data_IF_767244486456
#
_entry.id   IF_767244486456
#
_cell.length_a   1.000
_cell.length_b   1.000
_cell.length_c   1.000
_cell.angle_alpha   90.00
_cell.angle_beta   90.00
_cell.angle_gamma   90.00
#
_symmetry.space_group_name_H-M   'P 1'
#
loop_
_entity.id
_entity.type
_entity.pdbx_description
1 polymer ?
#
# COMPACT_ATOMS: atom_id res chain seq x y z
N UNK A 1 16.82 -7.79 -12.86
CA UNK A 1 17.88 -6.87 -12.71
C UNK A 1 18.13 -5.80 -13.68
N UNK A 2 17.86 -4.80 -13.89
CA UNK A 2 17.82 -3.47 -15.07
C UNK A 2 19.48 -3.44 -14.87
N UNK A 3 20.21 -3.80 -16.34
CA UNK A 3 21.71 -3.57 -15.97
C UNK A 3 21.77 -2.08 -17.05
N UNK A 4 22.27 -0.90 -16.58
CA UNK A 4 22.53 0.13 -17.09
C UNK A 4 22.95 -0.34 -18.42
N UNK A 5 23.06 0.03 -19.51
CA UNK A 5 24.00 -0.41 -20.83
C UNK A 5 24.35 1.04 -21.86
N UNK A 6 24.97 1.83 -20.61
CA UNK A 6 25.43 3.40 -21.09
C UNK A 6 25.75 4.56 -20.18
N UNK A 7 26.39 5.32 -19.82
CA UNK A 7 27.12 6.39 -19.42
C UNK A 7 25.67 7.06 -19.07
N UNK A 8 25.68 7.44 -18.21
CA UNK A 8 24.86 8.84 -17.82
C UNK A 8 25.02 10.21 -18.70
N UNK A 9 23.79 10.30 -19.24
CA UNK A 9 24.32 11.88 -19.95
C UNK A 9 23.57 13.17 -19.18
N UNK A 10 22.87 13.21 -18.18
CA UNK A 10 22.40 13.91 -17.70
C UNK A 10 22.24 13.74 -15.77
N UNK A 11 22.17 14.76 -15.18
CA UNK A 11 21.30 14.54 -13.80
C UNK A 11 20.22 14.24 -13.94
N UNK A 12 19.64 13.12 -13.05
CA UNK A 12 18.19 13.05 -12.83
C UNK A 12 17.64 14.08 -12.60
N UNK A 13 16.27 14.26 -12.88
CA UNK A 13 15.17 15.18 -12.66
C UNK A 13 14.57 14.77 -11.12
N UNK A 14 15.40 14.71 -9.75
CA UNK A 14 14.77 14.28 -8.46
C UNK A 14 13.31 15.02 -8.50
N UNK A 15 13.51 16.21 -8.76
CA UNK A 15 12.04 17.25 -7.94
C UNK A 15 10.71 16.63 -8.55
N UNK A 16 11.15 16.33 -9.83
CA UNK A 16 10.10 16.05 -10.80
C UNK A 16 9.54 14.46 -10.78
N UNK A 17 10.79 13.81 -10.27
CA UNK A 17 10.15 12.58 -9.86
C UNK A 17 9.19 12.66 -8.35
N UNK A 18 9.65 13.08 -7.73
CA UNK A 18 9.15 13.34 -6.05
C UNK A 18 7.74 13.80 -6.41
N UNK A 19 7.95 15.24 -7.33
CA UNK A 19 6.17 15.91 -7.60
C UNK A 19 5.39 14.65 -8.16
N UNK A 20 5.86 13.96 -9.13
CA UNK A 20 5.23 13.09 -9.71
C UNK A 20 4.55 11.79 -9.02
N UNK A 21 5.28 11.48 -7.93
CA UNK A 21 4.68 10.67 -7.29
C UNK A 21 3.45 11.30 -5.94
N UNK A 22 4.00 12.29 -5.22
CA UNK A 22 3.28 13.21 -5.07
C UNK A 22 1.83 13.29 -5.55
N UNK A 23 1.55 13.73 -7.37
CA UNK A 23 0.71 13.73 -7.99
C UNK A 23 0.13 12.38 -7.75
N UNK A 24 0.82 11.27 -8.10
CA UNK A 24 -0.27 10.10 -8.37
C UNK A 24 -0.80 9.52 -6.96
N UNK A 25 -0.38 10.12 -5.78
CA UNK A 25 -1.25 9.82 -4.52
C UNK A 25 -1.73 10.21 -4.36
N UNK A 26 -1.97 11.90 -4.55
CA UNK A 26 -3.05 12.68 -4.24
C UNK A 26 -3.87 13.10 -5.45
N UNK A 27 -3.77 12.47 -6.69
CA UNK A 27 -4.67 12.90 -7.81
C UNK A 27 -5.28 11.71 -8.52
N UNK A 28 -5.86 11.85 -10.08
CA UNK A 28 -6.01 10.98 -10.60
C UNK A 28 -4.63 10.29 -11.61
N UNK A 29 -4.61 8.71 -11.70
CA UNK A 29 -3.48 7.56 -11.88
C UNK A 29 -3.30 7.20 -13.75
N UNK A 30 -4.61 7.23 -13.53
CA UNK A 30 -4.52 6.35 -15.01
C UNK A 30 -5.58 7.41 -15.87
N UNK A 31 -6.46 8.81 -15.11
CA UNK A 31 -6.96 9.02 -15.50
C UNK A 31 -8.85 8.87 -16.36
N UNK A 32 -9.19 7.76 -15.33
CA UNK A 32 -10.33 7.07 -15.48
C UNK A 32 -11.12 6.41 -13.80
N UNK A 33 -11.95 5.69 -14.73
CA UNK A 33 -12.91 5.26 -13.50
C UNK A 33 -12.26 4.31 -12.35
N UNK A 34 -11.13 3.65 -12.78
CA UNK A 34 -9.83 2.83 -11.64
C UNK A 34 -9.04 3.80 -10.89
N UNK A 35 -9.31 5.26 -11.13
CA UNK A 35 -8.82 5.86 -10.13
C UNK A 35 -8.73 6.02 -8.66
N UNK A 36 -10.08 5.32 -8.60
CA UNK A 36 -10.47 5.19 -7.10
C UNK A 36 -9.89 4.10 -6.55
N UNK A 37 -9.02 3.19 -7.02
CA UNK A 37 -8.04 2.18 -6.48
C UNK A 37 -7.02 2.27 -6.43
N UNK A 38 -6.22 3.44 -6.89
CA UNK A 38 -5.25 3.79 -6.33
C UNK A 38 -5.01 5.13 -5.48
N UNK A 39 -3.72 5.66 -4.67
CA UNK A 39 -3.29 6.73 -4.06
C UNK A 39 -3.98 6.39 -3.13
N UNK A 40 -4.37 7.65 -2.47
CA UNK A 40 -4.98 7.75 -0.87
C UNK A 40 -6.48 7.41 -1.36
N UNK A 41 -6.85 7.59 -2.30
CA UNK A 41 -8.42 7.11 -2.42
C UNK A 41 -8.48 5.63 -2.40
N UNK A 42 -7.94 5.11 -3.28
CA UNK A 42 -7.99 3.51 -3.12
C UNK A 42 -7.65 2.93 -1.79
N UNK A 43 -6.41 3.53 -0.90
CA UNK A 43 -6.38 2.80 0.34
C UNK A 43 -7.07 3.03 1.57
N UNK A 44 -7.77 4.21 1.58
CA UNK A 44 -9.05 4.25 2.09
C UNK A 44 -10.59 3.77 2.05
N UNK A 45 -10.92 3.47 0.23
CA UNK A 45 -11.60 3.03 0.00
C UNK A 45 -11.60 0.86 0.44
N UNK A 46 -9.98 0.82 0.41
CA UNK A 46 -9.66 -0.82 0.82
C UNK A 46 -9.98 -0.65 1.94
N UNK A 47 -9.62 0.26 3.13
CA UNK A 47 -9.48 0.14 4.45
C UNK A 47 -11.28 0.26 4.75
N UNK A 48 -12.39 0.95 4.09
CA UNK A 48 -13.64 0.81 4.38
C UNK A 48 -14.31 -0.38 4.18
N UNK A 49 -13.78 -1.12 2.59
CA UNK A 49 -14.30 -2.33 2.07
C UNK A 49 -13.89 -3.54 3.11
N UNK A 50 -12.92 -3.40 4.02
CA UNK A 50 -12.32 -4.54 4.69
C UNK A 50 -13.18 -4.45 6.17
N UNK A 51 -13.76 -3.19 6.75
CA UNK A 51 -14.51 -2.73 7.38
C UNK A 51 -16.25 -2.79 7.30
N UNK A 52 -16.19 -2.95 6.69
CA UNK A 52 -18.02 -3.04 5.60
C UNK A 52 -18.55 -4.78 6.00
N UNK A 53 -19.55 -4.98 6.89
CA UNK A 53 -20.03 -5.99 7.38
C UNK A 53 -21.50 -6.05 7.12
N UNK A 54 -21.88 -5.09 6.29
CA UNK A 54 -23.13 -4.93 6.11
C UNK A 54 -23.63 -4.82 4.59
N UNK A 55 -22.55 -4.99 3.51
CA UNK A 55 -23.01 -4.85 1.88
C UNK A 55 -21.89 -5.74 1.25
N UNK A 56 -22.20 -6.34 -0.01
CA UNK A 56 -21.73 -6.79 -0.92
C UNK A 56 -20.39 -6.08 -1.22
N UNK A 57 -20.06 -4.95 -0.94
CA UNK A 57 -18.63 -4.24 -1.30
C UNK A 57 -17.47 -4.93 0.17
N UNK A 58 -18.66 -5.50 0.79
CA UNK A 58 -17.50 -5.95 1.95
C UNK A 58 -16.38 -7.24 1.94
N UNK A 59 -15.43 -7.32 2.53
CA UNK A 59 -14.64 -8.66 1.93
C UNK A 59 -15.25 -9.77 3.15
N UNK A 60 -16.30 -9.68 3.79
CA UNK A 60 -16.66 -10.91 4.41
C UNK A 60 -18.08 -11.45 3.73
N UNK A 61 -18.21 -10.73 2.71
CA UNK A 61 -19.58 -10.83 1.84
C UNK A 61 -18.61 -11.72 0.46
N UNK A 62 -18.10 -10.83 0.23
CA UNK A 62 -17.08 -11.28 -1.30
C UNK A 62 -16.33 -12.56 -1.09
N UNK A 63 -15.79 -12.89 -0.37
CA UNK A 63 -14.34 -13.51 0.56
C UNK A 63 -14.91 -14.75 1.35
N UNK A 64 -16.53 -14.74 2.19
CA UNK A 64 -16.99 -15.90 2.89
C UNK A 64 -16.65 -17.36 2.98
N UNK A 65 -16.16 -17.71 1.59
CA UNK A 65 -15.97 -19.08 1.75
C UNK A 65 -14.44 -19.28 1.76
N UNK A 66 -14.12 -20.97 2.84
CA UNK A 66 -12.70 -20.94 2.52
C UNK A 66 -11.49 -20.96 1.46
N UNK A 67 -12.16 -21.04 0.62
CA UNK A 67 -11.47 -21.13 -0.65
C UNK A 67 -11.23 -19.64 -1.24
N UNK A 68 -12.15 -18.85 -1.12
CA UNK A 68 -12.04 -17.44 -1.83
C UNK A 68 -11.04 -16.86 -0.50
N UNK A 69 -11.23 -16.80 1.07
CA UNK A 69 -10.55 -16.25 1.65
C UNK A 69 -9.46 -16.60 1.63
N UNK A 70 -8.62 -18.18 1.70
CA UNK A 70 -7.50 -18.41 1.22
C UNK A 70 -6.77 -17.39 -0.18
N UNK A 71 -7.47 -17.74 -1.75
CA UNK A 71 -7.04 -17.11 -2.38
C UNK A 71 -6.93 -15.46 -2.15
N UNK A 72 -7.98 -14.51 -1.36
CA UNK A 72 -7.78 -13.27 -0.94
C UNK A 72 -6.44 -12.86 -0.36
N UNK A 73 -6.05 -13.72 0.95
CA UNK A 73 -5.00 -13.54 1.58
C UNK A 73 -4.03 -13.82 1.10
N UNK A 74 -3.49 -14.77 0.00
CA UNK A 74 -2.40 -15.03 -0.89
C UNK A 74 -2.03 -14.47 -1.70
N UNK A 75 -3.18 -13.44 -2.14
CA UNK A 75 -3.21 -12.17 -3.19
C UNK A 75 -2.71 -11.10 -2.33
N UNK A 76 -3.19 -11.02 -0.91
CA UNK A 76 -2.61 -9.96 -0.35
C UNK A 76 -0.82 -10.00 0.32
N UNK A 77 -0.23 -11.08 0.32
CA UNK A 77 0.99 -11.41 0.77
C UNK A 77 2.04 -11.05 -0.48
N UNK A 78 0.78 -11.90 -1.55
CA UNK A 78 2.05 -11.35 -3.48
C UNK A 78 1.55 -9.70 -3.59
N UNK A 79 0.85 -9.12 -3.66
CA UNK A 79 0.55 -7.92 -4.16
C UNK A 79 1.76 -7.10 -3.59
N UNK A 80 1.86 -7.05 -1.63
CA UNK A 80 2.85 -6.60 -0.70
C UNK A 80 4.25 -6.66 -0.59
N UNK A 81 4.34 -8.19 -0.77
CA UNK A 81 6.04 -8.45 -0.72
C UNK A 81 6.82 -8.95 -1.90
N UNK A 82 5.80 -9.36 -3.27
CA UNK A 82 6.55 -10.48 -3.95
C UNK A 82 6.48 -9.71 -5.51
N UNK A 83 4.93 -9.97 -5.87
CA UNK A 83 4.55 -9.75 -7.27
C UNK A 83 4.24 -7.80 -7.09
N UNK A 84 4.76 -8.06 -8.75
CA UNK A 84 4.76 -6.19 -9.18
C UNK A 84 5.07 -4.89 -8.42
N UNK A 85 5.73 -5.96 -6.82
CA UNK A 85 5.57 -4.66 -5.93
C UNK A 85 6.89 -5.03 -5.27
N UNK A 86 7.52 -4.33 -4.19
CA UNK A 86 8.71 -4.65 -3.30
C UNK A 86 8.16 -5.11 -2.24
N UNK A 87 8.88 -5.70 -1.06
CA UNK A 87 8.06 -5.29 0.42
C UNK A 87 7.95 -4.40 1.26
N UNK A 88 6.74 -4.46 1.55
CA UNK A 88 5.95 -3.12 2.38
C UNK A 88 5.62 -2.63 1.27
N UNK A 89 5.26 -2.68 0.33
CA UNK A 89 4.58 -2.17 -1.11
C UNK A 89 5.07 -1.10 -1.29
N UNK A 90 6.32 -1.38 -1.89
CA UNK A 90 7.58 -0.52 -2.47
C UNK A 90 7.97 0.46 -1.53
N UNK A 91 7.12 0.74 -0.26
CA UNK A 91 7.50 1.85 0.59
C UNK A 91 8.61 1.75 0.94
N UNK A 92 9.24 1.37 1.77
CA UNK A 92 11.10 1.48 2.19
C UNK A 92 11.95 1.18 0.76
N UNK A 93 11.93 0.70 -0.59
CA UNK A 93 12.92 1.52 -1.29
C UNK A 93 12.37 2.72 -1.72
N UNK A 94 10.93 3.29 -1.59
CA UNK A 94 10.62 5.02 -1.87
C UNK A 94 11.98 5.56 -0.66
N UNK A 95 10.96 5.39 0.65
CA UNK A 95 12.23 5.71 1.70
C UNK A 95 13.73 5.91 1.34
N UNK A 96 14.50 4.98 0.51
CA UNK A 96 15.83 4.78 0.84
C UNK A 96 16.00 6.12 -0.55
N UNK A 97 15.22 6.05 -1.48
CA UNK A 97 15.25 6.90 -2.88
C UNK A 97 14.88 8.57 -2.12
N UNK A 98 14.07 8.94 -1.35
CA UNK A 98 14.21 10.07 -0.52
C UNK A 98 15.35 10.58 0.50
N UNK A 99 15.74 9.51 1.26
CA UNK A 99 17.40 9.88 2.06
C UNK A 99 18.42 10.03 0.83
N UNK A 100 18.25 9.30 -0.40
CA UNK A 100 19.46 9.54 -0.91
C UNK A 100 18.92 11.16 -1.89
N UNK A 101 17.80 11.71 -1.67
CA UNK A 101 17.15 12.74 -2.07
C UNK A 101 17.41 14.08 -1.25
N UNK A 102 17.97 13.65 -0.04
CA UNK A 102 18.06 14.83 1.20
C UNK A 102 16.91 15.04 1.59
N UNK A 103 15.90 14.11 1.92
CA UNK A 103 14.48 14.48 2.48
C UNK A 103 13.99 13.45 3.61
N UNK A 104 14.95 13.09 4.38
CA UNK A 104 14.86 11.88 5.56
C UNK A 104 13.35 12.13 6.64
N UNK A 105 13.26 13.09 6.92
CA UNK A 105 12.14 13.23 7.29
C UNK A 105 10.47 12.40 6.66
N UNK A 106 10.49 12.67 5.53
CA UNK A 106 9.45 12.20 4.69
C UNK A 106 9.76 10.68 4.19
N UNK A 107 11.13 10.65 4.34
CA UNK A 107 11.68 9.18 4.07
C UNK A 107 11.21 8.24 5.39
N UNK A 108 11.33 8.65 6.61
CA UNK A 108 11.37 8.50 8.20
C UNK A 108 9.92 7.41 8.07
N UNK A 109 8.77 8.63 7.57
CA UNK A 109 7.34 8.54 7.59
C UNK A 109 7.01 7.28 6.59
N UNK A 110 7.81 7.36 5.26
CA UNK A 110 6.98 6.39 4.38
C UNK A 110 7.69 4.61 4.46
N UNK A 111 8.95 4.80 5.48
CA UNK A 111 9.75 3.30 6.03
C UNK A 111 8.80 3.09 7.20
N UNK A 112 7.94 4.09 8.02
CA UNK A 112 7.08 3.53 9.06
C UNK A 112 5.57 3.16 8.55
N UNK A 113 5.33 3.60 7.62
CA UNK A 113 4.13 2.88 6.34
C UNK A 113 4.21 1.46 5.73
N UNK A 114 5.39 1.63 5.60
CA UNK A 114 6.05 -0.05 4.82
C UNK A 114 6.15 -0.85 5.80
N UNK A 115 6.17 -0.63 6.94
CA UNK A 115 5.90 -1.98 8.41
C UNK A 115 4.60 -2.31 8.58
N UNK A 116 3.81 -1.39 8.44
CA UNK A 116 2.15 -1.60 8.37
C UNK A 116 1.95 -2.37 7.72
N UNK A 117 2.41 -1.96 6.30
CA UNK A 117 2.24 -2.91 5.18
C UNK A 117 2.20 -4.39 4.98
N UNK A 118 3.80 -4.62 5.45
CA UNK A 118 4.83 -5.49 6.07
C UNK A 118 3.72 -6.62 7.09
N UNK A 119 3.01 -6.23 8.25
CA UNK A 119 2.70 -6.47 8.61
C UNK A 119 1.20 -6.77 8.62
N UNK A 120 0.46 -5.85 7.72
CA UNK A 120 -0.52 -6.55 7.13
C UNK A 120 -0.72 -8.27 6.22
N UNK A 121 0.40 -7.93 5.20
CA UNK A 121 0.81 -9.03 4.39
C UNK A 121 1.44 -10.29 5.61
N UNK A 122 1.81 -9.80 6.25
CA UNK A 122 2.03 -11.29 7.31
C UNK A 122 0.72 -11.44 8.19
N UNK A 123 0.14 -10.64 8.47
CA UNK A 123 -1.48 -10.72 9.29
C UNK A 123 -1.96 -11.82 7.84
N UNK A 124 -2.46 -11.23 6.90
CA UNK A 124 -2.52 -12.17 5.80
C UNK A 124 -2.55 -13.59 5.59
N UNK A 125 -0.71 -13.47 4.82
CA UNK A 125 -0.72 -14.84 4.76
C UNK A 125 -0.43 -16.05 6.48
N UNK A 126 -1.02 -15.53 6.91
CA UNK A 126 -0.78 -16.34 8.66
C UNK A 126 -2.39 -16.67 8.65
N UNK A 127 -2.93 -16.07 8.38
CA UNK A 127 -4.13 -16.53 8.74
C UNK A 127 -4.81 -17.92 8.01
N UNK A 128 -5.40 -18.66 8.87
CA UNK A 128 -5.97 -20.01 8.54
C UNK A 128 -7.16 -20.04 7.59
N UNK A 129 -6.91 -20.87 6.64
CA UNK A 129 -8.87 -20.76 5.73
C UNK A 129 -9.97 -21.06 6.30
N UNK A 130 -9.45 -21.74 7.41
CA UNK A 130 -10.80 -22.62 8.36
C UNK A 130 -11.35 -21.57 9.56
N UNK A 131 -10.67 -20.50 9.32
CA UNK A 131 -10.71 -19.69 10.77
C UNK A 131 -12.49 -19.40 10.77
N UNK A 132 -13.31 -19.08 11.96
CA UNK A 132 -14.50 -18.55 12.25
C UNK A 132 -14.63 -17.24 11.87
N UNK A 133 -15.95 -17.09 11.83
CA UNK A 133 -16.47 -15.73 11.12
C UNK A 133 -15.51 -14.67 12.45
N UNK A 134 -15.67 -14.83 13.34
CA UNK A 134 -15.15 -13.68 14.36
C UNK A 134 -13.76 -13.27 14.13
N UNK A 135 -12.78 -14.19 13.71
CA UNK A 135 -11.21 -14.75 13.63
C UNK A 135 -10.87 -13.96 12.09
N UNK A 136 -11.93 -14.03 11.31
CA UNK A 136 -11.95 -12.94 10.25
C UNK A 136 -12.25 -11.87 10.22
N UNK A 137 -13.26 -11.59 11.00
CA UNK A 137 -13.95 -10.34 11.35
C UNK A 137 -12.33 -9.37 11.55
N UNK A 138 -11.70 -9.78 13.15
CA UNK A 138 -10.28 -9.39 13.82
C UNK A 138 -9.97 -9.08 12.71
N UNK A 139 -9.37 -10.16 11.92
CA UNK A 139 -7.96 -10.34 10.69
C UNK A 139 -8.31 -8.79 9.73
N UNK A 140 -9.13 -8.95 9.33
CA UNK A 140 -9.80 -7.48 8.53
C UNK A 140 -9.73 -6.17 9.07
N UNK A 141 -10.45 -6.03 10.60
CA UNK A 141 -10.37 -5.00 10.97
C UNK A 141 -8.93 -4.18 11.39
N UNK A 142 -8.44 -5.38 11.94
CA UNK A 142 -6.94 -5.57 12.16
C UNK A 142 -5.80 -5.07 10.99
N UNK A 143 -6.37 -5.13 9.73
CA UNK A 143 -6.29 -4.84 8.76
C UNK A 143 -6.42 -3.36 8.32
N UNK A 144 -7.48 -3.49 8.80
CA UNK A 144 -8.15 -2.01 8.06
C UNK A 144 -7.30 -1.04 9.24
N UNK A 145 -7.50 -0.84 10.25
CA UNK A 145 -6.16 0.01 10.76
C UNK A 145 -4.74 0.14 10.65
N UNK A 146 -4.00 -0.50 9.89
CA UNK A 146 -2.93 -0.90 9.66
C UNK A 146 -3.09 -0.14 7.92
N UNK A 147 -3.88 0.23 7.27
CA UNK A 147 -4.34 1.17 6.10
C UNK A 147 -3.95 2.42 6.61
N UNK A 148 -5.43 2.66 7.42
CA UNK A 148 -5.40 3.74 8.10
C UNK A 148 -3.99 4.62 8.61
N UNK A 149 -3.37 3.92 9.74
CA UNK A 149 -2.42 4.51 9.78
C UNK A 149 -1.19 4.89 8.68
N UNK A 150 -1.57 4.05 7.87
CA UNK A 150 -0.31 4.14 6.62
C UNK A 150 -0.96 5.43 5.83
N UNK A 151 -2.01 5.70 5.93
CA UNK A 151 -2.80 6.63 4.72
C UNK A 151 -2.42 7.97 5.76
N UNK A 152 -2.35 8.15 7.07
CA UNK A 152 -2.46 9.42 7.99
C UNK A 152 -0.69 10.02 8.04
N UNK A 153 0.11 8.44 8.03
CA UNK A 153 1.89 8.43 7.11
C UNK A 153 2.25 9.04 5.90
N UNK A 154 1.39 8.85 5.31
CA UNK A 154 1.53 9.24 3.87
C UNK A 154 0.88 10.29 3.19
N UNK A 155 0.08 10.80 4.60
CA UNK A 155 -0.33 12.11 4.10
C UNK A 155 0.55 12.76 4.37
N UNK A 156 1.13 12.75 5.64
CA UNK A 156 1.80 13.56 6.40
C UNK A 156 3.39 14.13 5.63
N UNK A 157 3.88 12.84 4.69
CA UNK A 157 4.82 12.96 4.12
C UNK A 157 4.77 13.54 3.10
N UNK A 158 3.50 13.68 2.02
CA UNK A 158 3.47 13.87 1.02
C UNK A 158 3.59 15.76 1.35
N UNK A 159 2.45 16.23 2.25
CA UNK A 159 2.70 17.39 3.21
C UNK A 159 3.90 18.07 3.57
N UNK A 160 4.88 17.40 3.47
CA UNK A 160 6.33 17.36 3.92
C UNK A 160 7.02 17.60 2.64
N UNK A 161 6.65 17.17 1.74
CA UNK A 161 7.43 16.99 0.35
C UNK A 161 7.00 18.13 -0.85
N UNK A 162 5.60 18.89 -0.32
CA UNK A 162 5.08 19.37 -1.31
C UNK A 162 5.69 21.22 -1.11
N UNK A 163 6.54 20.84 0.27
CA UNK A 163 6.84 22.48 0.66
C UNK A 163 8.51 22.68 0.13
#
# INVERSE_FOLDING_TARGET
>A
MVLPTGRATAEPDVDGAVAATVTRLTGPVLGNRFDVNFGFSGMERFAAQLRDAHTEAGWESRFGTPEAFEAVTGRLDACLEREWTAPGATRPLYADFLDLAGRPEAAGLFRDSGRHWSRLAELARTAAPDSDAAARRDLFDACADLVDRSVALEREAVALLER
#
